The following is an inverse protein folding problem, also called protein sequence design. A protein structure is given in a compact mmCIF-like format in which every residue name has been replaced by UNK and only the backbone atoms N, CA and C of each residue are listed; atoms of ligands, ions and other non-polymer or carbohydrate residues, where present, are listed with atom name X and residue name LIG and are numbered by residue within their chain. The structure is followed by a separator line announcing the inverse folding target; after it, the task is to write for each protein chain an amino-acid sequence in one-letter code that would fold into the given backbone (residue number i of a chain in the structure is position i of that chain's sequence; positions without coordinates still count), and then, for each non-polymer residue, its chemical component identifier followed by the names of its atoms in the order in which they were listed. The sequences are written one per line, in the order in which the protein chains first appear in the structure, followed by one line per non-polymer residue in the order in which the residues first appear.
data_IF_950105305166
#
_entry.id   IF_950105305166
#
_cell.length_a   1.000
_cell.length_b   1.000
_cell.length_c   1.000
_cell.angle_alpha   90.00
_cell.angle_beta   90.00
_cell.angle_gamma   90.00
#
_symmetry.space_group_name_H-M   'P 1'
#
loop_
_entity.id
_entity.type
_entity.pdbx_description
1 polymer ?
#
# COMPACT_ATOMS: atom_id res chain seq x y z
N UNK A 1 0.04 21.59 23.19
CA UNK A 1 1.50 21.27 23.57
C UNK A 1 2.34 20.47 22.95
N UNK A 2 2.85 20.41 22.27
CA UNK A 2 3.43 18.88 22.02
C UNK A 2 4.76 18.87 22.79
N UNK A 3 5.04 17.46 23.67
CA UNK A 3 6.29 17.25 24.19
C UNK A 3 6.87 15.91 23.73
N UNK A 4 8.09 16.06 23.25
CA UNK A 4 9.04 14.85 22.57
C UNK A 4 9.09 14.02 24.66
N UNK A 5 8.66 12.82 23.90
CA UNK A 5 9.57 11.81 25.13
C UNK A 5 10.45 10.76 24.52
N UNK A 6 11.38 10.56 26.04
CA UNK A 6 12.45 9.39 25.19
C UNK A 6 12.07 8.31 25.07
N UNK A 7 12.65 8.02 23.51
CA UNK A 7 12.37 6.82 22.68
C UNK A 7 13.19 5.93 22.18
N UNK A 8 13.78 5.03 21.58
CA UNK A 8 14.42 4.59 20.74
C UNK A 8 14.38 5.35 19.25
N UNK A 9 15.62 5.44 18.84
CA UNK A 9 15.92 6.19 18.00
C UNK A 9 15.17 6.60 16.65
N UNK A 10 14.28 5.01 15.90
CA UNK A 10 13.89 5.05 14.97
C UNK A 10 12.05 5.51 15.33
N UNK A 11 11.81 5.93 16.81
CA UNK A 11 10.21 5.95 17.34
C UNK A 11 10.49 7.38 17.83
N UNK A 12 9.03 8.45 17.03
CA UNK A 12 8.69 9.10 17.45
C UNK A 12 7.26 9.06 18.11
N UNK A 13 8.05 9.65 19.52
CA UNK A 13 7.13 9.32 20.88
C UNK A 13 6.83 11.06 21.67
N UNK A 14 5.93 11.01 21.17
CA UNK A 14 4.86 12.70 21.33
C UNK A 14 3.79 12.62 22.60
N UNK A 15 3.51 13.33 23.89
CA UNK A 15 2.71 13.61 25.01
C UNK A 15 1.91 15.03 24.34
N UNK A 16 0.75 15.37 23.88
CA UNK A 16 -0.12 16.46 23.46
C UNK A 16 -0.71 16.60 24.76
N UNK A 17 -0.52 17.66 25.13
CA UNK A 17 -1.69 18.48 26.19
C UNK A 17 -1.99 19.28 25.97
N UNK A 18 -3.39 20.04 26.09
CA UNK A 18 -4.02 20.53 26.08
C UNK A 18 -4.47 21.02 25.11
N UNK A 19 -4.59 21.88 24.10
CA UNK A 19 -5.00 22.31 22.71
C UNK A 19 -3.93 22.04 21.87
N UNK A 20 -4.37 21.10 20.85
CA UNK A 20 -2.87 20.84 19.64
C UNK A 20 -3.34 22.55 19.07
N UNK A 21 -2.08 23.62 18.66
CA UNK A 21 -2.18 24.24 17.42
C UNK A 21 -1.41 24.22 16.48
N UNK A 22 -1.51 24.90 15.25
CA UNK A 22 -0.76 25.15 14.30
C UNK A 22 0.52 25.05 14.48
N UNK A 23 1.27 25.06 15.32
CA UNK A 23 2.48 25.71 15.69
C UNK A 23 3.00 24.73 16.02
N UNK A 24 1.87 23.39 17.12
CA UNK A 24 2.74 21.97 17.39
C UNK A 24 2.50 21.02 16.33
N UNK A 25 1.43 21.27 15.31
CA UNK A 25 1.32 20.55 13.94
C UNK A 25 3.10 21.05 12.90
N UNK A 26 3.25 22.44 12.86
CA UNK A 26 4.54 22.42 12.01
C UNK A 26 5.92 21.83 12.93
N UNK A 27 5.56 21.92 14.24
CA UNK A 27 6.82 21.03 15.08
C UNK A 27 6.66 19.67 14.64
N UNK A 28 5.53 18.88 14.94
CA UNK A 28 5.44 17.53 14.93
C UNK A 28 5.74 17.23 13.23
N UNK A 29 5.25 18.05 11.87
CA UNK A 29 6.16 17.86 10.59
C UNK A 29 7.78 17.37 10.58
N UNK A 30 8.42 18.81 11.41
CA UNK A 30 9.68 18.71 11.12
C UNK A 30 10.85 17.82 11.78
N UNK A 31 9.61 16.58 12.72
CA UNK A 31 10.15 15.83 13.54
C UNK A 31 10.09 14.48 13.01
N UNK A 32 8.72 14.41 12.42
CA UNK A 32 8.45 13.36 11.19
C UNK A 32 9.53 13.57 9.95
N UNK A 33 9.66 14.56 9.26
CA UNK A 33 10.34 14.61 8.14
C UNK A 33 11.89 14.45 8.50
N UNK A 34 12.56 14.73 9.50
CA UNK A 34 13.87 14.40 9.96
C UNK A 34 13.87 13.13 10.12
N UNK A 35 13.17 12.11 10.67
CA UNK A 35 12.81 10.77 11.42
C UNK A 35 12.81 9.92 10.14
N UNK A 36 12.25 10.45 9.22
CA UNK A 36 11.63 9.47 8.11
C UNK A 36 13.21 10.02 7.11
N UNK A 37 13.88 10.46 7.06
CA UNK A 37 15.11 10.91 6.59
C UNK A 37 16.27 10.48 7.13
N UNK A 38 16.77 10.09 8.41
CA UNK A 38 17.48 9.20 8.90
C UNK A 38 17.15 7.96 9.20
N UNK A 39 15.46 7.27 9.28
CA UNK A 39 15.28 5.74 9.35
C UNK A 39 14.36 5.37 8.09
N UNK A 40 14.76 4.41 7.64
CA UNK A 40 13.54 3.34 6.76
C UNK A 40 12.38 3.33 7.45
N UNK A 41 12.51 3.12 8.41
CA UNK A 41 10.95 2.71 9.01
C UNK A 41 10.75 3.18 10.62
N UNK A 42 10.27 3.86 10.98
CA UNK A 42 9.53 4.57 11.81
C UNK A 42 8.52 3.96 12.72
N UNK A 43 8.28 4.05 14.21
CA UNK A 43 7.36 3.84 15.01
C UNK A 43 6.46 5.13 15.60
N UNK A 44 5.29 5.54 15.98
CA UNK A 44 4.88 6.20 16.41
C UNK A 44 4.24 5.91 17.33
N UNK A 45 4.47 6.95 18.52
CA UNK A 45 3.61 6.92 19.58
C UNK A 45 3.20 7.88 20.18
N UNK A 46 1.82 8.64 20.43
CA UNK A 46 1.21 9.74 20.56
C UNK A 46 0.05 9.14 21.51
N UNK A 47 1.05 9.94 22.78
CA UNK A 47 0.27 10.35 24.23
C UNK A 47 -1.09 11.47 24.06
N UNK A 48 -2.50 11.17 23.86
CA UNK A 48 -3.45 12.00 24.17
C UNK A 48 -4.03 11.72 25.62
N UNK A 49 -3.70 11.39 26.85
CA UNK A 49 -4.32 11.88 27.64
C UNK A 49 -4.35 13.03 28.32
N UNK A 50 -3.91 13.57 27.82
CA UNK A 50 -4.18 15.04 28.19
C UNK A 50 -4.71 16.03 27.84
N UNK A 51 -5.18 15.17 26.27
CA UNK A 51 -5.70 16.46 25.06
C UNK A 51 -6.68 16.68 25.11
N UNK A 52 -7.44 17.99 25.36
CA UNK A 52 -8.29 18.59 25.83
C UNK A 52 -9.01 19.07 24.87
N UNK A 53 -8.83 19.42 23.54
CA UNK A 53 -9.20 19.92 22.42
C UNK A 53 -8.41 19.44 21.21
N UNK A 54 -8.80 19.36 20.12
CA UNK A 54 -8.50 19.49 18.59
C UNK A 54 -9.73 20.23 18.20
N UNK A 55 -8.79 21.33 18.00
CA UNK A 55 -9.57 22.74 17.14
C UNK A 55 -9.83 22.21 15.73
N UNK A 56 -11.25 23.14 15.24
CA UNK A 56 -11.59 22.66 13.76
C UNK A 56 -10.47 23.08 12.78
N UNK A 57 -9.92 23.91 13.48
CA UNK A 57 -8.50 24.31 12.34
C UNK A 57 -7.84 23.52 12.02
N UNK A 58 -7.14 22.65 13.19
CA UNK A 58 -6.59 21.74 12.93
C UNK A 58 -6.37 20.74 12.80
N UNK A 59 -7.96 20.24 12.17
CA UNK A 59 -8.27 19.11 11.52
C UNK A 59 -8.63 19.26 9.86
N UNK A 60 -8.58 20.61 9.45
CA UNK A 60 -8.56 20.92 8.59
C UNK A 60 -6.95 21.10 7.85
N UNK A 61 -6.02 21.61 8.45
CA UNK A 61 -4.32 21.56 8.52
C UNK A 61 -4.06 20.06 8.32
N UNK A 62 -5.00 19.44 9.67
CA UNK A 62 -4.33 17.85 9.85
C UNK A 62 -4.64 17.11 8.35
N UNK A 63 -5.85 17.76 7.36
CA UNK A 63 -5.91 16.75 6.40
C UNK A 63 -5.20 16.76 5.45
N UNK A 64 -3.79 18.14 5.48
CA UNK A 64 -3.08 18.13 4.54
C UNK A 64 -1.26 17.38 5.17
N UNK A 65 -1.74 17.27 6.48
CA UNK A 65 -0.77 16.57 7.21
C UNK A 65 -1.23 15.24 6.72
N UNK A 66 -2.13 14.65 6.76
CA UNK A 66 -2.58 13.15 6.67
C UNK A 66 -2.12 13.11 4.95
N UNK A 67 -2.06 14.14 3.78
CA UNK A 67 -1.43 13.68 2.72
C UNK A 67 -0.26 13.56 2.42
N UNK A 68 0.71 14.26 3.88
CA UNK A 68 1.92 14.35 3.53
C UNK A 68 2.53 12.46 4.26
N UNK A 69 1.91 12.41 5.46
CA UNK A 69 2.04 11.17 5.83
C UNK A 69 1.50 9.85 5.16
N UNK A 70 0.39 10.15 4.15
CA UNK A 70 0.34 9.78 3.16
C UNK A 70 1.27 9.09 2.05
N UNK A 71 2.27 10.10 1.58
CA UNK A 71 3.26 9.93 1.10
C UNK A 71 4.59 8.91 1.45
N UNK A 72 4.62 9.30 2.82
CA UNK A 72 5.44 8.20 4.04
C UNK A 72 4.91 6.69 4.65
N UNK A 73 3.41 6.63 4.10
CA UNK A 73 2.92 5.53 4.60
C UNK A 73 3.39 4.27 4.71
N UNK A 74 4.63 4.07 3.82
CA UNK A 74 4.97 2.98 4.03
C UNK A 74 6.54 2.65 5.30
N UNK A 75 6.77 3.41 5.25
CA UNK A 75 7.79 3.96 6.66
C UNK A 75 7.18 3.89 7.86
N UNK A 76 6.15 4.10 8.09
CA UNK A 76 5.34 4.30 9.45
C UNK A 76 4.61 2.78 9.24
N UNK A 77 4.99 2.22 10.31
CA UNK A 77 4.86 0.72 10.51
C UNK A 77 3.83 0.48 11.79
N UNK A 78 3.78 0.95 12.51
CA UNK A 78 3.08 1.13 13.98
C UNK A 78 2.64 3.17 14.33
N UNK A 79 1.41 2.03 15.02
CA UNK A 79 0.77 3.80 15.53
C UNK A 79 0.28 3.57 16.58
N UNK A 80 0.96 3.63 17.94
CA UNK A 80 -0.19 3.04 19.30
C UNK A 80 0.09 4.87 19.93
N UNK A 81 -1.56 4.50 20.52
CA UNK A 81 -1.89 6.00 20.62
C UNK A 81 -2.76 5.30 22.40
N UNK A 82 -1.89 6.40 23.40
CA UNK A 82 -2.39 6.29 24.28
C UNK A 82 -3.37 7.03 24.81
N UNK A 83 -4.25 6.76 25.62
CA UNK A 83 -5.67 7.30 25.74
C UNK A 83 -7.00 6.14 26.58
N UNK A 84 -7.01 7.13 28.05
CA UNK A 84 -8.34 6.27 28.62
C UNK A 84 -9.78 7.12 28.26
N UNK A 85 -9.93 7.95 26.76
CA UNK A 85 -10.66 8.12 26.22
C UNK A 85 -11.89 7.31 25.11
N UNK A 86 -13.15 7.61 24.68
CA UNK A 86 -13.53 6.44 24.07
C UNK A 86 -13.42 7.09 22.27
N UNK A 87 -12.91 8.15 22.36
CA UNK A 87 -12.95 9.15 20.76
C UNK A 87 -11.75 8.18 20.08
N UNK A 88 -10.27 8.44 20.74
CA UNK A 88 -9.47 8.47 19.94
C UNK A 88 -9.74 6.45 19.20
N UNK A 89 -10.62 5.79 19.95
CA UNK A 89 -10.81 4.17 19.60
C UNK A 89 -11.83 4.39 18.29
N UNK A 90 -12.85 5.63 18.50
CA UNK A 90 -13.72 5.82 17.17
C UNK A 90 -12.93 6.35 15.70
N UNK A 91 -12.17 7.27 15.87
CA UNK A 91 -11.29 7.69 14.77
C UNK A 91 -10.15 6.90 14.64
N UNK A 92 -9.42 5.65 15.28
CA UNK A 92 -8.82 4.69 14.61
C UNK A 92 -9.87 3.57 13.96
N UNK A 93 -10.73 3.29 14.24
CA UNK A 93 -11.05 2.65 13.45
C UNK A 93 -12.25 2.85 11.95
N UNK A 94 -12.16 4.19 12.11
CA UNK A 94 -12.15 5.09 10.86
C UNK A 94 -10.77 4.69 9.87
N UNK A 95 -10.04 5.34 11.02
CA UNK A 95 -8.61 5.23 10.12
C UNK A 95 -8.06 4.13 9.59
N UNK A 96 -8.11 2.67 10.46
CA UNK A 96 -7.84 1.69 10.15
C UNK A 96 -8.42 0.81 8.87
N UNK A 97 -9.83 1.44 8.32
CA UNK A 97 -10.63 1.14 7.35
C UNK A 97 -10.15 2.32 5.73
N UNK A 98 -9.33 3.12 6.42
CA UNK A 98 -8.66 4.27 5.04
C UNK A 98 -7.22 3.69 5.17
N UNK A 99 -6.43 3.18 6.13
CA UNK A 99 -4.59 3.17 6.64
C UNK A 99 -4.81 1.29 6.59
N UNK A 100 -5.03 0.15 6.18
CA UNK A 100 -4.78 -0.92 6.37
C UNK A 100 -3.56 -1.78 6.29
N UNK A 101 -2.71 -0.56 5.98
CA UNK A 101 -1.08 -0.70 5.72
C UNK A 101 -0.52 -0.42 7.08
N UNK A 102 -0.94 0.34 8.15
CA UNK A 102 -0.21 0.96 8.76
C UNK A 102 -1.07 0.10 10.19
N UNK A 103 -0.18 -0.35 11.50
CA UNK A 103 -1.02 -1.39 12.56
C UNK A 103 -1.13 0.14 13.42
N UNK A 104 -2.35 0.16 13.81
CA UNK A 104 -3.14 1.38 14.57
C UNK A 104 -3.72 0.52 16.04
N UNK A 105 -3.24 1.16 17.01
CA UNK A 105 -3.56 0.30 18.50
C UNK A 105 -3.60 1.45 19.56
N UNK A 106 -4.86 1.53 20.22
CA UNK A 106 -5.27 2.34 21.42
C UNK A 106 -4.92 1.57 22.47
N UNK A 107 -4.06 2.31 23.48
CA UNK A 107 -3.73 1.34 24.73
C UNK A 107 -4.30 2.76 25.94
N UNK A 108 -4.68 1.96 26.99
CA UNK A 108 -5.15 3.05 28.13
C UNK A 108 -3.77 3.66 28.76
N UNK A 109 -3.89 4.75 29.68
CA UNK A 109 -2.69 5.51 30.03
C UNK A 109 -2.20 4.32 31.00
N UNK A 110 -2.79 3.41 31.51
CA UNK A 110 -1.39 2.53 32.67
C UNK A 110 -0.83 1.37 31.76
N UNK A 111 -0.83 1.65 30.57
CA UNK A 111 -0.08 0.72 29.39
C UNK A 111 0.66 1.68 28.67
N UNK A 112 0.94 2.50 29.25
CA UNK A 112 2.26 3.98 28.35
C UNK A 112 3.37 3.28 27.65
N UNK A 113 4.35 1.83 28.68
CA UNK A 113 5.07 1.34 28.43
C UNK A 113 5.32 0.34 27.56
N UNK A 114 4.16 -0.56 27.70
CA UNK A 114 3.97 -1.46 26.40
C UNK A 114 3.41 -0.61 25.30
N UNK A 115 2.72 0.43 25.05
CA UNK A 115 2.20 1.37 23.88
C UNK A 115 3.74 1.46 23.62
N UNK A 116 4.82 2.02 24.24
CA UNK A 116 6.36 2.38 23.81
C UNK A 116 6.98 1.31 22.95
N UNK A 117 6.83 0.04 23.50
CA UNK A 117 7.54 -0.69 23.31
C UNK A 117 6.58 -1.40 21.83
N UNK A 118 5.55 -1.30 22.20
CA UNK A 118 4.61 -2.03 20.61
C UNK A 118 5.11 -1.16 19.38
N UNK A 119 5.00 0.39 19.82
CA UNK A 119 5.34 0.78 18.56
C UNK A 119 7.15 0.81 18.08
N UNK A 120 7.66 0.32 18.91
CA UNK A 120 9.39 0.10 18.65
C UNK A 120 10.03 -0.83 18.40
N UNK A 121 9.16 -1.94 18.06
CA UNK A 121 9.29 -3.25 17.82
C UNK A 121 9.09 -3.05 16.27
N UNK A 122 9.83 -3.82 15.09
CA UNK A 122 10.10 -4.05 14.01
C UNK A 122 8.54 -4.68 13.87
N UNK A 123 7.75 -4.52 12.82
CA UNK A 123 6.48 -4.92 12.16
C UNK A 123 6.95 -5.96 11.17
N UNK A 124 6.29 -7.00 11.32
CA UNK A 124 6.31 -8.13 10.09
C UNK A 124 5.80 -7.34 9.04
N UNK A 125 5.02 -6.73 8.82
CA UNK A 125 4.18 -6.07 7.45
C UNK A 125 4.54 -5.28 6.60
N UNK A 126 5.97 -4.50 7.20
CA UNK A 126 6.90 -3.81 6.44
C UNK A 126 7.93 -4.88 5.90
N UNK A 127 8.44 -5.62 6.90
CA UNK A 127 9.40 -6.43 6.26
C UNK A 127 9.03 -7.39 5.54
N UNK A 128 7.75 -8.17 5.29
CA UNK A 128 6.97 -8.83 4.26
C UNK A 128 6.91 -8.52 2.59
N UNK A 129 6.95 -6.55 2.34
CA UNK A 129 6.50 -6.26 0.59
C UNK A 129 7.52 -5.70 0.18
N UNK A 130 8.79 -6.02 -0.11
CA UNK A 130 9.87 -5.27 -1.18
C UNK A 130 9.33 -6.42 -2.11
N UNK A 131 8.42 -6.96 -2.31
CA UNK A 131 8.00 -7.75 -3.64
C UNK A 131 6.71 -8.05 -3.66
N UNK A 132 5.96 -7.28 -3.58
CA UNK A 132 4.08 -8.15 -3.88
C UNK A 132 4.44 -8.71 -5.59
N UNK A 133 5.28 -8.41 -5.90
CA UNK A 133 5.03 -9.20 -7.26
C UNK A 133 5.98 -10.42 -7.31
N UNK A 134 5.50 -11.58 -7.83
CA UNK A 134 6.30 -12.85 -8.03
C UNK A 134 5.82 -13.55 -9.38
N UNK A 135 7.06 -13.52 -10.21
CA UNK A 135 7.27 -14.53 -11.39
C UNK A 135 6.68 -16.04 -11.21
N UNK A 136 5.53 -16.69 -11.98
CA UNK A 136 5.31 -18.11 -12.05
C UNK A 136 5.86 -18.93 -13.04
N UNK A 137 6.62 -19.90 -12.67
CA UNK A 137 6.72 -20.50 -14.03
C UNK A 137 5.81 -21.14 -14.50
N UNK A 138 5.85 -21.54 -15.62
CA UNK A 138 4.77 -22.48 -16.68
C UNK A 138 5.82 -22.79 -17.65
N UNK A 139 4.63 -24.33 -17.96
CA UNK A 139 5.25 -24.96 -18.89
C UNK A 139 5.02 -24.79 -20.63
N UNK A 140 5.12 -23.27 -20.52
CA UNK A 140 4.87 -23.03 -21.74
C UNK A 140 6.06 -21.26 -21.84
N UNK A 141 6.90 -21.29 -23.11
CA UNK A 141 7.48 -20.29 -22.77
C UNK A 141 6.70 -18.81 -23.53
N UNK A 142 5.76 -19.24 -24.08
CA UNK A 142 5.31 -17.75 -24.25
C UNK A 142 3.32 -17.13 -23.47
N UNK A 143 3.47 -18.35 -22.35
CA UNK A 143 2.50 -17.22 -21.41
C UNK A 143 3.67 -16.47 -19.82
N UNK A 144 3.59 -15.57 -19.55
CA UNK A 144 3.83 -14.88 -18.47
C UNK A 144 3.44 -14.90 -17.68
N UNK A 145 3.49 -15.47 -16.34
CA UNK A 145 2.00 -15.54 -15.41
C UNK A 145 3.09 -14.87 -13.98
N UNK A 146 2.54 -14.43 -13.36
CA UNK A 146 2.70 -13.85 -12.53
C UNK A 146 1.65 -13.28 -11.06
N UNK A 147 2.04 -13.46 -9.71
CA UNK A 147 1.40 -13.09 -8.61
C UNK A 147 1.69 -11.97 -7.84
N UNK A 148 0.26 -11.65 -7.97
CA UNK A 148 0.54 -9.73 -7.48
C UNK A 148 -0.19 -10.31 -5.70
N UNK A 149 0.64 -10.41 -4.35
CA UNK A 149 0.12 -10.27 -3.20
C UNK A 149 0.41 -8.78 -2.33
N UNK A 150 -0.34 -8.85 -1.90
CA UNK A 150 -1.08 -7.10 -1.37
C UNK A 150 -1.51 -5.64 -2.15
N UNK A 151 -0.54 -4.68 -1.80
CA UNK A 151 -0.74 -3.58 -2.25
C UNK A 151 0.67 -3.19 -2.98
N UNK A 152 0.16 -2.79 -4.48
CA UNK A 152 1.80 -3.05 -5.57
C UNK A 152 2.38 -1.38 -5.51
N UNK A 153 3.49 -1.23 -4.78
CA UNK A 153 4.34 -0.33 -5.08
C UNK A 153 4.95 0.60 -6.11
N UNK A 154 4.67 1.87 -6.26
CA UNK A 154 5.63 2.60 -7.26
C UNK A 154 6.50 2.03 -7.71
N UNK A 155 7.85 1.99 -6.10
CA UNK A 155 8.87 0.99 -7.22
C UNK A 155 8.94 0.44 -7.69
N UNK A 156 7.97 -0.79 -7.78
CA UNK A 156 8.11 -1.93 -8.45
C UNK A 156 7.51 -2.45 -10.27
N UNK A 157 6.84 -1.49 -10.41
CA UNK A 157 6.44 -0.56 -11.46
C UNK A 157 6.86 -1.05 -12.86
N UNK A 158 8.68 -0.21 -12.85
CA UNK A 158 9.30 -0.09 -13.58
C UNK A 158 10.30 -1.75 -13.74
N UNK A 159 10.36 -2.87 -12.79
CA UNK A 159 10.93 -3.89 -12.79
C UNK A 159 9.36 -4.66 -13.53
N UNK A 160 8.61 -4.77 -12.94
CA UNK A 160 7.63 -5.51 -13.87
C UNK A 160 7.84 -4.85 -15.44
N UNK A 161 7.64 -3.84 -15.50
CA UNK A 161 7.58 -3.21 -17.21
C UNK A 161 8.55 -3.97 -17.83
N UNK A 162 9.87 -3.31 -17.07
CA UNK A 162 11.03 -3.84 -17.87
C UNK A 162 10.95 -5.58 -17.44
N UNK A 163 10.48 -6.54 -17.28
CA UNK A 163 10.56 -7.65 -17.35
C UNK A 163 9.62 -8.28 -18.45
N UNK A 164 8.31 -7.71 -18.52
CA UNK A 164 7.30 -8.01 -19.48
C UNK A 164 7.85 -7.51 -20.41
N UNK A 165 8.65 -6.43 -20.86
CA UNK A 165 9.16 -5.98 -22.37
C UNK A 165 10.29 -6.82 -22.87
N UNK A 166 10.78 -7.61 -21.41
CA UNK A 166 11.92 -8.09 -21.94
C UNK A 166 11.61 -9.97 -22.56
N UNK A 167 9.86 -10.17 -22.06
CA UNK A 167 9.76 -11.31 -22.08
C UNK A 167 9.20 -11.22 -23.37
N UNK A 168 8.89 -10.23 -24.28
CA UNK A 168 7.82 -9.44 -25.34
C UNK A 168 8.95 -9.40 -26.19
N UNK A 169 9.92 -9.44 -25.82
CA UNK A 169 11.43 -9.49 -27.21
C UNK A 169 11.23 -10.95 -27.84
N UNK A 170 11.36 -10.79 -28.87
CA UNK A 170 11.42 -11.90 -29.66
C UNK A 170 10.11 -13.06 -29.67
N UNK A 171 9.38 -12.68 -29.17
CA UNK A 171 7.82 -13.59 -29.22
C UNK A 171 6.81 -12.42 -30.18
N UNK A 172 6.19 -13.16 -31.11
CA UNK A 172 5.40 -12.88 -31.98
C UNK A 172 3.94 -12.19 -31.14
N UNK A 173 3.81 -13.46 -30.19
CA UNK A 173 2.39 -13.51 -29.68
C UNK A 173 2.41 -14.00 -27.90
N UNK A 174 2.08 -13.40 -27.31
CA UNK A 174 2.11 -13.70 -25.77
C UNK A 174 0.85 -14.01 -24.97
N UNK A 175 0.64 -14.63 -23.85
CA UNK A 175 -0.31 -14.78 -23.01
C UNK A 175 0.21 -14.02 -21.92
N UNK A 176 -0.83 -13.41 -21.01
CA UNK A 176 -0.77 -13.41 -19.62
C UNK A 176 -1.07 -14.09 -18.66
N UNK A 177 -0.64 -14.30 -17.44
CA UNK A 177 -1.09 -14.53 -15.75
C UNK A 177 -1.14 -13.70 -14.89
N UNK A 178 -2.00 -12.91 -14.55
CA UNK A 178 -2.13 -11.85 -13.74
C UNK A 178 -3.24 -12.73 -12.24
N UNK A 179 -1.93 -13.65 -11.20
CA UNK A 179 -2.89 -13.82 -9.96
C UNK A 179 -2.79 -12.81 -8.73
N UNK A 180 -4.04 -12.02 -8.39
CA UNK A 180 -4.26 -10.85 -7.26
C UNK A 180 -4.37 -12.22 -5.99
N UNK A 181 -3.69 -11.77 -5.37
CA UNK A 181 -3.57 -12.85 -4.08
C UNK A 181 -3.57 -11.48 -2.45
N UNK A 182 -4.80 -11.72 -1.83
CA UNK A 182 -5.19 -10.82 -0.98
C UNK A 182 -4.91 -9.27 -1.41
N UNK A 183 -5.09 -8.83 -2.73
CA UNK A 183 -4.98 -7.98 -2.78
C UNK A 183 -5.58 -6.94 -2.45
N UNK A 184 -4.88 -5.71 -1.41
CA UNK A 184 -5.34 -4.24 -0.99
C UNK A 184 -5.51 -3.75 -1.99
N UNK A 185 -4.91 -2.82 -3.11
CA UNK A 185 -5.08 -1.97 -3.69
C UNK A 185 -3.39 -1.82 -4.14
N UNK A 186 -3.11 -0.32 -5.06
CA UNK A 186 -2.02 0.22 -5.50
C UNK A 186 -2.06 1.31 -4.79
N UNK A 187 -0.58 2.02 -4.66
CA UNK A 187 -0.09 3.37 -4.26
C UNK A 187 -0.99 4.11 -5.23
N UNK A 188 -1.31 5.49 -4.26
CA UNK A 188 -2.08 6.63 -5.02
C UNK A 188 -1.04 7.50 -6.08
N UNK A 189 0.00 7.19 -5.84
CA UNK A 189 1.17 8.14 -6.86
C UNK A 189 1.16 7.02 -8.03
N UNK A 190 0.66 5.66 -8.46
CA UNK A 190 0.99 4.86 -9.25
C UNK A 190 0.19 5.89 -10.22
N UNK A 191 -1.21 6.30 -9.74
CA UNK A 191 -2.19 7.04 -10.66
C UNK A 191 -1.67 8.35 -10.93
N UNK A 192 -1.44 8.99 -10.02
CA UNK A 192 -0.58 10.41 -9.80
C UNK A 192 0.13 10.85 -10.98
N UNK A 193 1.06 9.64 -10.67
CA UNK A 193 2.24 10.05 -11.90
C UNK A 193 1.83 9.38 -13.34
N UNK A 194 1.19 9.77 -14.15
CA UNK A 194 0.32 9.44 -15.41
C UNK A 194 1.47 9.31 -16.42
N UNK A 195 2.30 8.34 -16.06
CA UNK A 195 3.20 7.83 -17.10
C UNK A 195 3.80 6.53 -16.40
N UNK A 196 3.39 5.74 -15.59
CA UNK A 196 3.60 4.64 -14.63
C UNK A 196 2.76 3.22 -15.66
N UNK A 197 1.90 3.41 -15.82
CA UNK A 197 1.23 2.14 -16.40
C UNK A 197 0.37 2.31 -17.76
N UNK A 198 0.31 3.32 -18.30
CA UNK A 198 0.08 4.12 -19.35
C UNK A 198 0.89 3.98 -20.48
N UNK A 199 2.13 3.85 -19.92
CA UNK A 199 3.33 4.00 -20.71
C UNK A 199 4.14 2.96 -21.37
N UNK A 200 3.37 1.76 -20.69
CA UNK A 200 3.20 0.18 -21.33
C UNK A 200 3.14 0.14 -22.94
N UNK A 201 3.85 0.51 -23.62
CA UNK A 201 3.78 1.00 -25.10
C UNK A 201 2.63 0.27 -25.13
N UNK A 202 1.57 1.25 -26.06
CA UNK A 202 0.60 -0.10 -26.94
C UNK A 202 1.25 -0.99 -28.00
N UNK A 203 2.57 -0.83 -28.38
CA UNK A 203 2.81 -2.11 -29.21
C UNK A 203 3.39 -3.18 -28.37
N UNK A 204 3.80 -3.28 -26.92
CA UNK A 204 3.67 -4.48 -26.16
C UNK A 204 1.98 -5.41 -26.41
N UNK A 205 1.01 -4.02 -26.01
CA UNK A 205 0.05 -4.63 -25.76
C UNK A 205 -0.57 -5.37 -27.01
N UNK A 206 -0.19 -4.86 -28.32
CA UNK A 206 -0.11 -5.55 -29.67
C UNK A 206 0.10 -6.93 -29.72
N UNK A 207 0.87 -7.44 -28.62
CA UNK A 207 1.60 -8.81 -28.69
C UNK A 207 0.90 -10.15 -27.73
N UNK A 208 -0.39 -8.99 -27.12
CA UNK A 208 -0.60 -9.98 -25.89
C UNK A 208 -1.93 -10.72 -26.89
N UNK A 209 -2.15 -12.12 -26.22
CA UNK A 209 -3.29 -12.28 -26.77
C UNK A 209 -4.62 -12.09 -26.51
N UNK A 210 -3.80 -13.20 -25.08
CA UNK A 210 -4.75 -13.41 -23.80
C UNK A 210 -4.34 -12.84 -22.74
N UNK A 211 -4.73 -12.35 -21.82
CA UNK A 211 -4.58 -11.77 -20.42
C UNK A 211 -5.75 -12.36 -19.29
N UNK A 212 -5.59 -13.36 -18.95
CA UNK A 212 -6.71 -13.60 -17.44
C UNK A 212 -5.61 -12.86 -16.24
N UNK A 213 -6.82 -12.25 -15.56
CA UNK A 213 -6.82 -11.88 -14.46
C UNK A 213 -7.22 -12.64 -13.46
N UNK A 214 -7.33 -14.03 -12.14
CA UNK A 214 -7.56 -14.09 -10.88
C UNK A 214 -7.51 -13.54 -9.65
N UNK A 215 -8.58 -12.98 -9.28
CA UNK A 215 -8.87 -12.90 -8.01
C UNK A 215 -9.06 -11.04 -8.35
N UNK A 216 -9.57 -10.75 -9.45
CA UNK A 216 -9.62 -9.23 -9.81
C UNK A 216 -10.69 -8.78 -8.99
N UNK A 217 -10.76 -7.23 -8.36
CA UNK A 217 -11.87 -6.97 -7.44
C UNK A 217 -12.86 -6.24 -8.32
N UNK A 218 -13.75 -6.14 -7.97
CA UNK A 218 -14.79 -5.56 -9.10
C UNK A 218 -15.18 -4.33 -9.90
N UNK A 219 -14.02 -3.08 -9.12
CA UNK A 219 -13.36 -1.96 -10.49
C UNK A 219 -12.82 -2.49 -11.04
N UNK A 220 -11.90 -3.30 -10.97
CA UNK A 220 -11.08 -3.83 -11.91
C UNK A 220 -11.47 -4.10 -13.37
N UNK A 221 -12.64 -5.28 -13.13
CA UNK A 221 -13.70 -6.17 -14.29
C UNK A 221 -14.50 -4.77 -14.97
N UNK A 222 -14.90 -3.67 -14.17
CA UNK A 222 -15.48 -2.74 -14.63
C UNK A 222 -14.29 -2.04 -16.02
N UNK A 223 -13.13 -2.09 -15.43
CA UNK A 223 -12.21 -1.15 -16.17
C UNK A 223 -11.75 -1.91 -17.36
N UNK A 224 -12.05 -3.25 -17.17
CA UNK A 224 -11.54 -4.21 -18.70
C UNK A 224 -12.42 -4.56 -19.51
N UNK A 225 -13.87 -4.30 -18.24
CA UNK A 225 -14.96 -4.70 -19.70
C UNK A 225 -15.33 -3.31 -20.66
N UNK A 226 -14.48 -1.93 -20.07
CA UNK A 226 -14.30 -0.95 -20.74
C UNK A 226 -13.06 -1.23 -21.81
N UNK A 227 -12.37 -1.58 -21.71
CA UNK A 227 -11.02 -1.70 -22.47
C UNK A 227 -11.06 -2.78 -23.36
N UNK A 228 -11.31 -3.78 -23.04
CA UNK A 228 -11.20 -4.91 -23.97
C UNK A 228 -11.73 -4.54 -25.14
N UNK A 229 -12.85 -3.17 -25.51
CA UNK A 229 -13.30 -3.57 -26.89
C UNK A 229 -12.22 -2.18 -28.04
N UNK A 230 -11.10 -1.42 -26.88
CA UNK A 230 -10.93 -0.82 -27.71
C UNK A 230 -8.54 -1.74 -28.21
N UNK A 231 -9.29 -2.52 -27.72
CA UNK A 231 -7.85 -3.56 -28.10
C UNK A 231 -8.10 -4.80 -28.60
N UNK A 232 -8.75 -4.99 -30.20
CA UNK A 232 -9.32 -6.09 -30.17
C UNK A 232 -8.64 -7.20 -30.98
N UNK A 233 -6.98 -7.27 -30.59
CA UNK A 233 -6.40 -8.34 -30.43
C UNK A 233 -5.70 -9.04 -29.24
N UNK A 234 -6.48 -8.33 -28.19
CA UNK A 234 -6.09 -8.51 -27.01
C UNK A 234 -7.35 -9.47 -26.06
N UNK A 235 -7.89 -10.48 -25.92
CA UNK A 235 -8.84 -10.68 -25.39
C UNK A 235 -8.59 -10.55 -23.42
N UNK A 236 -8.81 -9.87 -22.76
CA UNK A 236 -8.67 -9.61 -20.99
C UNK A 236 -10.13 -10.56 -20.70
N UNK A 237 -9.41 -11.32 -19.58
CA UNK A 237 -10.82 -11.88 -18.83
C UNK A 237 -10.63 -12.08 -17.49
N UNK A 238 -11.43 -11.49 -16.45
CA UNK A 238 -11.44 -11.54 -15.48
C UNK A 238 -11.90 -13.09 -14.35
N UNK A 239 -11.49 -13.82 -13.53
CA UNK A 239 -11.57 -14.57 -13.04
C UNK A 239 -12.00 -14.69 -11.33
N UNK A 240 -13.15 -15.28 -10.81
CA UNK A 240 -12.73 -15.39 -8.99
C UNK A 240 -11.65 -16.40 -9.15
N UNK A 241 -11.40 -16.37 -7.59
CA UNK A 241 -10.31 -17.02 -6.87
C UNK A 241 -10.55 -18.53 -6.83
N UNK A 242 -11.70 -19.12 -7.12
CA UNK A 242 -11.95 -19.92 -7.09
C UNK A 242 -12.08 -20.91 -8.75
N UNK A 243 -11.91 -19.90 -9.71
CA UNK A 243 -12.20 -20.13 -11.26
C UNK A 243 -10.63 -20.26 -11.69
N UNK A 244 -9.13 -20.31 -10.89
CA UNK A 244 -7.97 -20.65 -11.02
C UNK A 244 -7.85 -21.28 -12.53
N UNK A 245 -8.23 -22.82 -11.84
CA UNK A 245 -7.94 -23.62 -13.12
C UNK A 245 -8.77 -23.48 -14.59
N UNK A 246 -9.74 -22.49 -14.46
CA UNK A 246 -10.43 -22.27 -15.82
C UNK A 246 -9.40 -21.33 -16.55
N UNK A 247 -9.00 -20.10 -15.69
CA UNK A 247 -7.98 -19.31 -15.75
C UNK A 247 -6.88 -19.91 -16.91
N UNK A 248 -6.38 -20.79 -16.12
CA UNK A 248 -5.20 -21.86 -16.46
C UNK A 248 -5.59 -22.29 -18.08
N UNK A 249 -6.67 -22.99 -17.87
CA UNK A 249 -7.23 -23.74 -18.88
C UNK A 249 -7.38 -23.17 -20.17
N UNK A 250 -8.03 -21.92 -20.12
CA UNK A 250 -8.28 -20.51 -20.69
C UNK A 250 -6.73 -20.09 -21.75
N UNK A 251 -6.10 -20.29 -20.94
CA UNK A 251 -4.67 -19.69 -21.23
C UNK A 251 -4.08 -21.14 -21.84
N UNK A 252 -4.34 -22.46 -22.12
CA UNK A 252 -4.00 -23.13 -22.26
C UNK A 252 -2.29 -23.56 -21.49
N UNK A 253 -2.64 -23.16 -20.45
CA UNK A 253 -1.13 -23.28 -19.77
C UNK A 253 -1.47 -23.78 -18.34
N UNK A 254 0.40 -24.93 -17.78
CA UNK A 254 -0.58 -25.54 -16.55
C UNK A 254 1.36 -24.21 -15.53
N UNK A 255 1.29 -24.03 -14.26
CA UNK A 255 1.95 -23.78 -13.40
C UNK A 255 2.68 -24.82 -12.82
N UNK A 256 4.56 -24.99 -13.22
CA UNK A 256 5.44 -25.38 -12.30
C UNK A 256 6.11 -24.95 -11.13
N UNK A 257 5.55 -25.73 -10.22
CA UNK A 257 7.06 -25.77 -8.70
C UNK A 257 8.04 -25.23 -8.68
#
# INVERSE_FOLDING_TARGET
MLNQITAPDHVIALALEGTLTGEGLQEYRKILEKKLQEHDQIGLYIDVTKLTDMTANSIVEGTKADMELFRHIKQVNRCAFVSDKEWPKAAISLADRLFPMIEMKVFPSSESDAALSWAAEKSELSVAKSSAIRFLATNKDNVLAFEVDGVLSASEIPNIIQRVEAFLEGQDSVRLLARMKNYSGFEPSIVMHSGGLLSMKINAMKKVERYAIVGAPNWMNKLVETVNPLFPKMDMQTFTDDQESEALAWLDVELVE
#
